data_IF_834640203688
#
_entry.id   IF_834640203688
#
_cell.length_a   1.000
_cell.length_b   1.000
_cell.length_c   1.000
_cell.angle_alpha   90.00
_cell.angle_beta   90.00
_cell.angle_gamma   90.00
#
_symmetry.space_group_name_H-M   'P 1'
#
loop_
_entity.id
_entity.type
_entity.pdbx_description
1 polymer ?
#
# COMPACT_ATOMS: atom_id res chain seq x y z
N UNK A 1 -0.90 -9.72 1.19
CA UNK A 1 0.28 -9.96 2.21
C UNK A 1 0.59 -8.66 2.96
N UNK A 2 0.18 -7.49 2.49
CA UNK A 2 0.07 -6.25 3.26
C UNK A 2 -0.23 -6.09 4.57
N UNK A 3 -1.03 -7.10 4.68
CA UNK A 3 -2.18 -7.37 6.17
C UNK A 3 -0.94 -8.38 7.03
N UNK A 4 -0.31 -9.42 6.25
CA UNK A 4 1.01 -10.35 7.15
C UNK A 4 1.88 -9.64 7.58
N UNK A 5 2.36 -8.31 6.78
CA UNK A 5 3.27 -8.00 7.17
C UNK A 5 2.92 -6.98 8.48
N UNK A 6 1.88 -6.47 8.20
CA UNK A 6 1.34 -5.20 9.63
C UNK A 6 1.60 -6.30 11.00
N UNK A 7 0.51 -7.25 10.94
CA UNK A 7 0.49 -8.31 11.93
C UNK A 7 2.11 -8.96 12.39
N UNK A 8 2.90 -9.19 11.55
CA UNK A 8 4.00 -9.69 11.98
C UNK A 8 4.83 -8.63 12.75
N UNK A 9 4.67 -7.06 12.07
CA UNK A 9 5.50 -5.90 12.59
C UNK A 9 4.64 -5.98 14.25
N UNK A 10 3.30 -5.79 14.26
CA UNK A 10 2.93 -5.39 15.87
C UNK A 10 3.19 -6.76 16.28
N UNK A 11 3.38 -7.79 16.22
CA UNK A 11 3.29 -9.16 17.02
C UNK A 11 4.90 -8.83 17.57
N UNK A 12 6.14 -8.83 16.76
CA UNK A 12 7.12 -8.80 16.94
C UNK A 12 8.14 -7.51 17.81
N UNK A 13 7.29 -6.14 17.80
CA UNK A 13 7.65 -4.82 18.41
C UNK A 13 7.46 -4.93 19.58
N UNK A 14 8.25 -4.37 20.44
CA UNK A 14 8.59 -4.34 21.69
C UNK A 14 7.28 -3.31 21.81
N UNK A 15 6.36 -3.25 22.84
CA UNK A 15 5.37 -2.14 23.05
C UNK A 15 5.65 -0.50 23.35
N UNK A 16 5.58 -0.28 22.33
CA UNK A 16 5.61 1.35 22.71
C UNK A 16 7.05 1.66 22.15
N UNK A 17 7.55 0.73 21.52
CA UNK A 17 9.20 1.73 20.61
C UNK A 17 8.60 1.58 19.03
N UNK A 18 7.87 0.92 18.55
CA UNK A 18 7.23 1.03 17.56
C UNK A 18 6.03 1.45 16.78
N UNK A 19 6.39 2.24 15.93
CA UNK A 19 5.13 3.04 15.09
C UNK A 19 5.04 2.35 13.66
N UNK A 20 3.61 1.89 13.47
CA UNK A 20 2.89 1.35 11.79
C UNK A 20 1.93 2.32 11.59
N UNK A 21 1.81 2.48 10.25
CA UNK A 21 0.96 3.51 9.40
C UNK A 21 0.89 2.42 8.47
N UNK A 22 -0.12 2.56 7.43
CA UNK A 22 -0.62 1.76 6.16
C UNK A 22 -1.35 2.47 5.32
N UNK A 23 -1.21 2.50 3.98
CA UNK A 23 -2.39 3.05 2.82
C UNK A 23 -2.59 1.89 2.21
N UNK A 24 -4.03 1.52 1.77
CA UNK A 24 -4.11 0.78 0.67
C UNK A 24 -4.66 1.50 -0.34
N UNK A 25 -4.19 1.59 -1.57
CA UNK A 25 -4.75 2.13 -2.49
C UNK A 25 -5.91 1.49 -3.62
N UNK A 26 -6.10 1.73 -3.88
CA UNK A 26 -7.73 1.11 -4.74
C UNK A 26 -8.22 1.79 -5.53
N UNK A 27 -7.68 1.20 -6.88
CA UNK A 27 -8.75 1.72 -8.29
C UNK A 27 -9.63 2.43 -8.24
N UNK A 28 -10.60 2.03 -7.81
CA UNK A 28 -12.00 2.44 -7.53
C UNK A 28 -12.25 4.11 -6.86
N UNK A 29 -11.14 4.41 -5.69
CA UNK A 29 -11.56 5.37 -5.25
C UNK A 29 -10.49 6.38 -5.75
N UNK A 30 -9.85 6.57 -6.90
CA UNK A 30 -8.79 7.78 -7.19
C UNK A 30 -9.21 8.65 -7.19
N UNK A 31 -10.38 9.52 -7.23
CA UNK A 31 -10.95 10.50 -7.61
C UNK A 31 -10.96 10.83 -5.96
N UNK A 32 -11.02 10.05 -5.27
CA UNK A 32 -11.64 10.69 -3.39
C UNK A 32 -9.34 10.61 -2.82
N UNK A 33 -9.31 10.24 -3.08
CA UNK A 33 -7.58 9.52 -2.56
C UNK A 33 -6.45 11.34 -3.02
N UNK A 34 -6.83 12.25 -2.46
CA UNK A 34 -5.67 12.83 -2.57
C UNK A 34 -4.32 12.61 -1.93
N UNK A 35 -3.24 13.24 -2.46
CA UNK A 35 -2.14 13.34 -1.56
C UNK A 35 -2.25 13.61 0.14
N UNK A 36 -2.75 14.92 0.31
CA UNK A 36 -3.17 15.27 1.36
C UNK A 36 -3.71 14.62 2.48
N UNK A 37 -4.90 13.74 1.47
CA UNK A 37 -5.63 12.56 2.88
C UNK A 37 -4.88 11.60 2.84
N UNK A 38 -3.35 11.05 1.91
CA UNK A 38 -2.68 10.26 2.20
C UNK A 38 -1.86 10.14 3.67
N UNK A 39 -1.12 11.61 3.58
CA UNK A 39 -0.41 11.82 4.39
C UNK A 39 -1.53 12.25 6.16
N UNK A 40 -2.58 12.74 5.81
CA UNK A 40 -3.12 13.04 6.86
C UNK A 40 -4.07 11.77 8.10
N UNK A 41 -3.79 10.77 6.90
CA UNK A 41 -4.08 9.26 7.27
C UNK A 41 -3.47 8.61 7.78
N UNK A 42 -2.09 8.68 7.58
CA UNK A 42 -0.51 8.46 8.11
C UNK A 42 0.02 9.00 9.33
N UNK A 43 -1.04 10.07 9.46
CA UNK A 43 -0.65 11.13 10.94
C UNK A 43 -1.05 10.78 11.61
N UNK A 44 -2.61 10.57 11.38
CA UNK A 44 -3.98 9.96 12.31
C UNK A 44 -3.19 8.52 13.13
N UNK A 45 -2.95 7.39 12.12
CA UNK A 45 -2.61 6.22 12.34
C UNK A 45 -1.32 6.30 13.20
N UNK A 46 -0.11 7.35 13.31
CA UNK A 46 0.74 7.20 14.50
C UNK A 46 0.28 8.22 15.83
N UNK A 47 -0.52 9.55 15.72
CA UNK A 47 -1.05 9.40 16.79
C UNK A 47 -1.78 9.00 17.28
N UNK A 48 -2.75 8.11 16.95
CA UNK A 48 -3.53 6.49 17.32
C UNK A 48 -2.74 5.80 18.24
N UNK A 49 -1.77 6.00 18.30
CA UNK A 49 -0.26 4.88 18.93
C UNK A 49 0.43 5.27 19.85
N UNK A 50 0.24 6.95 20.03
CA UNK A 50 1.05 8.02 20.90
C UNK A 50 -0.06 8.05 22.19
N UNK A 51 0.42 7.82 23.66
CA UNK A 51 -0.29 7.71 24.44
C UNK A 51 -0.88 9.49 25.04
N UNK A 52 0.04 10.15 24.03
CA UNK A 52 -0.85 11.68 24.13
C UNK A 52 -0.10 11.95 22.58
N UNK A 53 -1.08 12.98 22.20
CA UNK A 53 -1.13 13.78 20.84
C UNK A 53 -0.01 14.92 20.88
N UNK A 54 0.45 14.70 20.06
CA UNK A 54 1.86 15.71 19.57
C UNK A 54 1.47 16.88 19.63
N UNK A 55 2.17 17.66 20.35
CA UNK A 55 1.70 19.45 20.13
C UNK A 55 1.68 19.94 19.07
N UNK A 56 2.87 19.62 18.21
CA UNK A 56 2.53 20.16 16.43
C UNK A 56 1.47 19.62 15.90
N UNK A 57 0.50 18.64 16.10
CA UNK A 57 -0.50 18.51 15.20
C UNK A 57 -1.45 19.57 15.95
N UNK A 58 -1.85 20.03 17.23
CA UNK A 58 -2.95 21.09 18.17
C UNK A 58 -2.25 22.01 17.41
N UNK A 59 -1.17 22.54 17.23
CA UNK A 59 -0.70 23.66 17.51
C UNK A 59 -0.94 24.21 15.38
N UNK A 60 -0.73 23.34 14.44
CA UNK A 60 -0.82 22.65 12.72
C UNK A 60 -2.42 23.12 12.83
N UNK A 61 -3.62 22.51 13.64
CA UNK A 61 -4.71 22.64 13.56
C UNK A 61 -5.55 23.90 13.93
N UNK A 62 -5.19 24.69 15.25
CA UNK A 62 -5.34 25.95 15.68
C UNK A 62 -5.07 27.01 14.57
N UNK A 63 -3.98 26.72 14.36
CA UNK A 63 -3.19 27.72 13.15
C UNK A 63 -4.04 27.79 11.68
N UNK A 64 -4.67 26.71 11.50
CA UNK A 64 -5.21 26.37 10.08
C UNK A 64 -6.65 26.92 10.34
N UNK A 65 -6.90 26.33 11.44
CA UNK A 65 -8.65 27.02 11.86
C UNK A 65 -9.10 27.94 12.29
N UNK A 66 -7.81 28.90 12.61
CA UNK A 66 -8.44 30.36 13.09
C UNK A 66 -8.18 31.00 11.41
N UNK A 67 -7.49 30.50 10.24
CA UNK A 67 -7.52 31.03 8.91
C UNK A 67 -8.47 30.28 8.01
N UNK A 68 -9.11 29.58 8.48
CA UNK A 68 -10.21 28.62 7.80
C UNK A 68 -9.63 27.98 6.46
N UNK A 69 -8.04 27.57 6.32
CA UNK A 69 -7.44 27.30 5.69
C UNK A 69 -7.22 25.49 5.88
N UNK A 70 -7.31 25.17 4.51
CA UNK A 70 -6.36 23.36 4.68
C UNK A 70 -5.21 23.18 4.76
N UNK A 71 -4.85 22.13 5.36
CA UNK A 71 -3.40 22.02 5.48
C UNK A 71 -2.84 22.03 4.19
N UNK A 72 -1.45 22.26 3.24
CA UNK A 72 -1.27 22.08 2.48
C UNK A 72 -0.54 20.37 2.20
N UNK A 73 0.16 19.76 1.25
CA UNK A 73 0.91 18.20 1.32
C UNK A 73 2.05 18.78 2.29
N UNK A 74 2.63 19.75 2.03
CA UNK A 74 4.01 19.87 2.39
C UNK A 74 4.09 20.19 3.95
N UNK A 75 2.98 20.70 4.43
CA UNK A 75 2.92 20.93 6.03
C UNK A 75 2.29 19.44 6.69
N UNK A 76 1.67 18.72 6.17
CA UNK A 76 1.53 17.54 6.73
C UNK A 76 2.75 16.41 6.56
N UNK A 77 3.91 16.65 5.11
CA UNK A 77 4.35 15.99 5.33
C UNK A 77 5.74 16.25 6.50
N UNK A 78 5.82 18.25 6.50
CA UNK A 78 7.13 18.35 7.34
C UNK A 78 6.57 17.97 9.32
N UNK A 79 4.81 17.92 9.26
CA UNK A 79 4.23 17.20 10.66
C UNK A 79 4.33 15.77 10.67
N UNK A 80 4.16 15.06 9.62
CA UNK A 80 4.47 13.95 9.65
C UNK A 80 5.78 13.20 10.04
N UNK A 81 7.04 14.11 9.78
CA UNK A 81 8.32 13.92 9.97
C UNK A 81 8.39 14.07 11.58
N UNK A 82 7.81 15.38 12.18
CA UNK A 82 7.84 15.37 13.57
C UNK A 82 7.33 14.45 14.30
N UNK A 83 5.91 13.87 13.94
CA UNK A 83 5.37 12.60 14.85
C UNK A 83 5.93 11.34 14.80
N UNK A 84 6.66 10.86 13.74
CA UNK A 84 7.33 9.89 13.52
C UNK A 84 8.65 10.16 14.51
N UNK A 85 9.02 11.33 15.37
CA UNK A 85 10.34 11.42 15.98
C UNK A 85 9.66 10.69 17.54
N UNK A 86 8.85 10.37 17.64
CA UNK A 86 8.04 9.69 19.03
C UNK A 86 8.21 8.52 18.64
N UNK A 87 8.67 7.53 17.98
CA UNK A 87 9.15 6.35 17.83
C UNK A 87 10.64 5.83 17.75
N UNK A 88 11.06 5.02 18.27
CA UNK A 88 12.40 4.38 17.54
C UNK A 88 12.55 4.30 16.15
N UNK A 89 11.31 3.37 16.02
CA UNK A 89 11.21 2.95 14.43
C UNK A 89 9.41 3.15 14.03
N UNK A 90 9.71 3.88 13.02
CA UNK A 90 8.08 4.33 12.11
C UNK A 90 8.57 3.45 10.87
N UNK A 91 7.57 2.57 10.84
CA UNK A 91 7.33 1.59 9.56
C UNK A 91 5.83 2.25 8.98
N UNK A 92 5.92 2.34 7.33
CA UNK A 92 5.38 2.67 6.70
C UNK A 92 4.69 1.71 5.16
N UNK A 93 3.48 1.21 5.09
CA UNK A 93 3.49 0.29 4.38
C UNK A 93 2.27 1.31 3.21
N UNK A 94 2.68 1.20 1.96
CA UNK A 94 1.77 1.22 0.60
C UNK A 94 1.65 0.53 -0.19
N UNK A 95 0.12 -0.30 0.02
CA UNK A 95 0.01 -1.09 -0.33
C UNK A 95 -0.64 -1.08 -1.59
N UNK A 96 -0.58 -1.82 -3.21
CA UNK A 96 -0.99 -1.59 -3.80
C UNK A 96 -0.66 0.06 -4.92
N UNK A 97 0.37 0.22 -4.63
CA UNK A 97 0.53 1.81 -5.56
C UNK A 97 0.40 1.92 -6.91
N UNK A 98 0.66 0.81 -7.30
CA UNK A 98 0.01 1.29 -9.23
C UNK A 98 -1.08 1.68 -9.24
N UNK A 99 -1.89 1.38 -7.95
CA UNK A 99 -3.55 1.34 -8.23
C UNK A 99 -3.35 2.85 -8.45
N UNK A 100 -2.72 3.47 -7.64
CA UNK A 100 -3.15 5.17 -7.59
C UNK A 100 -3.01 5.83 -8.92
N UNK A 101 -3.37 6.80 -9.05
CA UNK A 101 -3.99 7.45 -10.63
C UNK A 101 -2.10 8.19 -10.45
N UNK A 102 -1.93 7.90 -11.64
CA UNK A 102 -0.35 8.18 -12.58
C UNK A 102 -0.08 9.77 -12.52
N UNK A 103 -1.08 10.25 -12.99
CA UNK A 103 -1.20 11.77 -13.35
C UNK A 103 -1.26 12.92 -12.17
N UNK A 104 -2.32 12.72 -11.16
CA UNK A 104 -3.06 13.09 -10.35
C UNK A 104 -2.32 13.15 -8.89
N UNK A 105 -2.21 11.67 -8.67
CA UNK A 105 -1.92 11.62 -7.50
C UNK A 105 -0.21 11.23 -7.16
N UNK A 106 0.31 9.95 -8.15
CA UNK A 106 1.31 8.94 -8.27
C UNK A 106 2.03 10.19 -8.29
N UNK A 107 2.33 11.26 -8.92
CA UNK A 107 3.43 12.15 -9.77
C UNK A 107 4.36 12.27 -8.63
N UNK A 108 2.91 13.25 -7.67
CA UNK A 108 3.02 14.36 -6.51
C UNK A 108 3.76 13.21 -5.32
N UNK A 109 3.10 12.18 -5.49
CA UNK A 109 3.21 10.96 -4.00
C UNK A 109 4.73 10.02 -3.90
N UNK A 110 5.09 9.99 -5.31
CA UNK A 110 6.20 9.28 -5.54
C UNK A 110 7.40 10.31 -4.88
N UNK A 111 7.78 11.60 -5.08
CA UNK A 111 8.76 11.86 -4.84
C UNK A 111 9.07 12.33 -2.91
N UNK A 112 7.89 12.51 -2.65
CA UNK A 112 7.49 12.49 -0.95
C UNK A 112 7.77 11.09 -0.38
N UNK A 113 7.23 9.86 -1.10
CA UNK A 113 7.77 8.61 -0.42
C UNK A 113 9.09 8.60 -0.66
N UNK A 114 10.11 9.00 -1.83
CA UNK A 114 11.76 8.49 -1.94
C UNK A 114 12.01 9.78 -0.57
N UNK A 115 11.70 10.81 -0.40
CA UNK A 115 12.12 11.69 0.43
C UNK A 115 12.04 11.35 1.80
N UNK A 116 10.85 10.07 2.40
CA UNK A 116 10.55 9.72 3.28
C UNK A 116 11.75 8.43 3.62
N UNK A 117 11.87 8.13 2.47
CA UNK A 117 13.45 6.33 2.66
C UNK A 117 14.22 7.55 2.61
N UNK A 118 14.88 8.38 2.42
CA UNK A 118 16.01 8.99 2.71
C UNK A 118 16.22 9.98 3.92
N UNK A 119 15.21 10.04 4.76
CA UNK A 119 14.93 10.77 5.67
C UNK A 119 15.67 10.08 6.91
N UNK A 120 15.82 8.53 7.16
CA UNK A 120 16.51 8.03 8.16
C UNK A 120 15.48 7.46 8.97
N UNK A 121 14.24 8.12 9.11
CA UNK A 121 13.15 8.35 10.41
C UNK A 121 12.17 6.87 9.90
N UNK A 122 12.56 6.59 8.85
CA UNK A 122 10.96 5.61 8.11
C UNK A 122 11.44 4.31 7.72
N UNK A 123 11.50 3.49 8.03
CA UNK A 123 11.12 1.87 7.55
C UNK A 123 10.13 1.43 6.46
N UNK A 124 10.05 1.69 4.98
CA UNK A 124 9.15 1.91 3.73
C UNK A 124 8.78 0.21 3.68
N UNK A 125 7.81 -0.61 3.33
CA UNK A 125 7.39 -1.47 2.59
C UNK A 125 5.88 -0.64 1.53
N UNK A 126 6.54 -1.39 0.27
CA UNK A 126 5.83 -0.91 -0.77
C UNK A 126 5.78 -1.66 -1.72
N UNK A 127 3.97 -2.56 -2.15
CA UNK A 127 4.06 -3.16 -3.23
C UNK A 127 3.31 -2.28 -4.35
N UNK A 128 3.65 -3.39 -5.46
CA UNK A 128 2.69 -2.77 -6.68
C UNK A 128 3.00 -3.83 -7.82
N UNK A 129 1.95 -4.14 -8.37
CA UNK A 129 2.12 -5.33 -9.94
C UNK A 129 3.53 -4.75 -10.81
N UNK A 130 4.28 -5.79 -11.28
CA UNK A 130 4.52 -5.15 -12.13
C UNK A 130 4.47 -5.55 -13.52
N UNK A 131 3.45 -4.91 -13.60
CA UNK A 131 2.99 -5.05 -15.31
C UNK A 131 3.70 -3.74 -15.80
N UNK A 132 4.04 -4.72 -17.07
CA UNK A 132 5.40 -3.91 -17.76
C UNK A 132 4.71 -3.09 -18.82
N UNK A 133 3.07 -2.70 -18.96
CA UNK A 133 2.75 -1.65 -19.59
C UNK A 133 3.33 -0.33 -19.23
N UNK A 134 3.35 0.71 -20.37
CA UNK A 134 3.77 2.19 -19.98
C UNK A 134 3.78 2.59 -18.36
N UNK A 135 2.23 2.46 -18.27
CA UNK A 135 2.22 3.06 -16.63
C UNK A 135 2.80 3.00 -15.64
N UNK A 136 3.51 1.87 -15.14
CA UNK A 136 4.12 1.75 -13.85
C UNK A 136 5.67 1.96 -13.94
N UNK A 137 6.41 2.25 -14.93
CA UNK A 137 7.60 2.06 -14.84
C UNK A 137 8.42 3.05 -13.94
N UNK A 138 7.57 4.62 -13.42
CA UNK A 138 7.77 5.34 -12.90
C UNK A 138 7.92 5.01 -11.42
N UNK A 139 7.07 3.78 -10.98
CA UNK A 139 7.34 3.53 -9.60
C UNK A 139 9.24 2.55 -9.57
N UNK A 140 8.90 1.54 -10.42
CA UNK A 140 10.32 1.05 -10.67
C UNK A 140 10.90 1.84 -10.97
N UNK A 141 11.47 2.62 -11.71
CA UNK A 141 12.25 3.72 -11.93
C UNK A 141 12.87 4.44 -10.03
N UNK A 142 11.65 5.37 -10.11
CA UNK A 142 12.07 5.57 -8.33
C UNK A 142 12.43 4.94 -6.79
N UNK A 143 11.85 3.43 -7.25
CA UNK A 143 12.84 2.76 -6.17
C UNK A 143 13.67 1.88 -6.86
N UNK A 144 14.69 2.46 -7.33
CA UNK A 144 15.37 1.07 -7.82
C UNK A 144 16.43 0.57 -7.23
N UNK A 145 17.60 1.73 -6.08
CA UNK A 145 18.12 1.60 -4.86
C UNK A 145 17.34 0.83 -3.75
N UNK A 146 16.25 0.51 -3.90
CA UNK A 146 15.31 -0.31 -2.67
C UNK A 146 15.69 -2.17 -2.86
N UNK A 147 15.53 -2.77 -1.87
CA UNK A 147 15.59 -3.85 -1.78
C UNK A 147 14.50 -4.27 -2.41
N UNK A 148 14.35 -5.02 -3.33
CA UNK A 148 13.14 -5.83 -4.55
C UNK A 148 12.88 -7.03 -4.20
N UNK A 149 11.76 -7.60 -4.21
CA UNK A 149 11.06 -8.89 -3.61
C UNK A 149 10.08 -9.00 -4.84
N UNK A 150 10.07 -9.66 -5.45
CA UNK A 150 9.70 -10.70 -7.00
C UNK A 150 8.74 -11.55 -6.26
N UNK A 151 7.76 -11.67 -6.77
CA UNK A 151 6.59 -12.26 -6.39
C UNK A 151 5.72 -13.04 -7.54
N UNK A 152 6.12 -14.42 -7.90
CA UNK A 152 5.63 -15.02 -9.03
C UNK A 152 5.10 -16.23 -8.77
N UNK A 153 3.48 -16.17 -9.22
CA UNK A 153 3.16 -17.67 -9.23
C UNK A 153 3.43 -19.02 -9.85
N UNK A 154 3.90 -19.61 -9.31
CA UNK A 154 4.24 -21.09 -10.12
C UNK A 154 3.13 -21.37 -11.07
N UNK A 155 3.38 -21.98 -11.99
CA UNK A 155 1.90 -22.71 -13.17
C UNK A 155 1.10 -23.77 -12.02
N UNK A 156 2.00 -24.32 -11.51
CA UNK A 156 1.26 -25.33 -10.78
C UNK A 156 0.73 -24.54 -9.02
N UNK A 157 0.95 -23.37 -8.59
CA UNK A 157 0.41 -22.65 -7.67
C UNK A 157 -1.48 -22.67 -8.51
N UNK A 158 -1.02 -22.13 -9.29
CA UNK A 158 -2.36 -21.50 -10.32
C UNK A 158 -3.16 -22.54 -10.15
N UNK A 159 -2.59 -23.88 -10.86
CA UNK A 159 -3.38 -25.03 -10.81
C UNK A 159 -4.21 -25.55 -9.58
N UNK A 160 -3.68 -25.19 -8.48
CA UNK A 160 -4.06 -25.54 -7.00
C UNK A 160 -5.05 -24.91 -6.76
N UNK A 161 -4.97 -23.38 -7.19
CA UNK A 161 -5.71 -22.59 -6.70
C UNK A 161 -7.52 -22.73 -7.48
N UNK A 162 -6.86 -23.18 -8.81
CA UNK A 162 -8.33 -23.50 -9.98
C UNK A 162 -9.06 -24.39 -9.44
N UNK A 163 -8.36 -25.42 -9.02
CA UNK A 163 -8.83 -26.55 -8.42
C UNK A 163 -9.52 -26.63 -6.93
N UNK A 164 -9.33 -25.95 -6.20
CA UNK A 164 -9.66 -25.66 -4.67
C UNK A 164 -10.51 -24.66 -5.04
N UNK A 165 -11.27 -23.66 -5.93
CA UNK A 165 -12.04 -22.78 -5.98
C UNK A 165 -13.12 -23.45 -6.94
N UNK A 166 -13.08 -24.61 -7.78
CA UNK A 166 -13.62 -25.42 -8.56
C UNK A 166 -14.70 -26.79 -7.39
N UNK A 167 -13.71 -27.00 -6.68
CA UNK A 167 -14.08 -27.93 -5.57
C UNK A 167 -14.74 -27.24 -4.35
N UNK A 168 -14.60 -25.84 -4.15
CA UNK A 168 -15.58 -24.66 -2.86
C UNK A 168 -17.07 -24.97 -3.60
N UNK A 169 -16.95 -24.78 -4.60
CA UNK A 169 -18.29 -24.53 -5.33
C UNK A 169 -18.99 -25.63 -5.99
N UNK A 170 -20.24 -26.49 -5.54
CA UNK A 170 -20.92 -27.70 -5.80
C UNK A 170 -21.49 -27.80 -7.33
N UNK A 171 -21.81 -26.10 -7.16
CA UNK A 171 -22.29 -25.95 -8.96
C UNK A 171 -21.12 -25.63 -10.06
N UNK A 172 -20.63 -25.03 -9.75
CA UNK A 172 -19.32 -25.20 -10.52
C UNK A 172 -18.90 -25.86 -11.15
N UNK A 173 -18.61 -27.25 -10.37
CA UNK A 173 -17.82 -28.46 -9.70
C UNK A 173 -18.77 -29.11 -10.87
N UNK A 174 -20.06 -29.37 -10.69
CA UNK A 174 -21.06 -29.66 -11.79
C UNK A 174 -21.55 -29.17 -12.92
N UNK A 175 -20.51 -27.98 -13.61
CA UNK A 175 -20.44 -27.17 -14.64
C UNK A 175 -19.49 -27.49 -15.26
N UNK A 176 -18.09 -27.67 -14.73
CA UNK A 176 -17.09 -28.02 -15.25
C UNK A 176 -16.86 -29.59 -15.61
N UNK A 177 -17.33 -30.51 -14.88
CA UNK A 177 -17.59 -32.09 -15.20
C UNK A 177 -18.48 -32.08 -16.47
N UNK A 178 -19.58 -31.54 -16.67
CA UNK A 178 -20.61 -31.95 -17.40
C UNK A 178 -20.05 -31.01 -18.69
N UNK A 179 -19.57 -30.24 -18.25
CA UNK A 179 -18.63 -29.25 -19.66
C UNK A 179 -17.94 -29.65 -20.39
N UNK A 180 -16.81 -30.66 -19.56
CA UNK A 180 -15.79 -31.17 -20.03
C UNK A 180 -14.57 -29.57 -20.09
N UNK A 181 -14.55 -28.73 -19.39
CA UNK A 181 -14.17 -27.50 -19.92
C UNK A 181 -12.97 -26.83 -18.84
N UNK A 182 -12.31 -28.20 -17.60
CA UNK A 182 -11.57 -27.78 -17.36
C UNK A 182 -10.19 -27.64 -17.57
N UNK A 183 -9.29 -28.30 -18.93
CA UNK A 183 -8.33 -27.78 -19.69
C UNK A 183 -8.11 -26.41 -20.28
N UNK A 184 -9.81 -26.68 -20.26
CA UNK A 184 -10.30 -24.64 -21.25
C UNK A 184 -9.93 -23.76 -20.53
N UNK A 185 -10.40 -23.91 -19.26
CA UNK A 185 -10.93 -22.59 -18.13
C UNK A 185 -9.08 -22.63 -17.37
N UNK A 186 -8.56 -23.75 -16.98
CA UNK A 186 -7.23 -23.70 -16.99
C UNK A 186 -5.91 -22.96 -17.92
N UNK A 187 -6.21 -22.94 -18.95
CA UNK A 187 -5.16 -22.90 -20.04
C UNK A 187 -5.92 -21.40 -20.28
N UNK A 188 -7.00 -20.87 -20.15
CA UNK A 188 -7.63 -19.38 -19.97
C UNK A 188 -6.86 -18.79 -19.56
N UNK A 189 -7.37 -19.10 -17.97
CA UNK A 189 -6.89 -18.71 -17.28
C UNK A 189 -4.90 -18.04 -16.69
N UNK A 190 -4.28 -19.21 -17.34
CA UNK A 190 -2.82 -19.06 -16.99
C UNK A 190 -2.39 -18.28 -18.99
N UNK A 191 -3.01 -18.43 -19.75
CA UNK A 191 -2.93 -17.42 -20.48
C UNK A 191 -3.11 -16.05 -20.36
N UNK A 192 -4.40 -16.23 -19.77
CA UNK A 192 -4.72 -14.10 -18.45
C UNK A 192 -3.62 -13.99 -17.61
N UNK A 193 -3.07 -14.81 -16.90
CA UNK A 193 -1.76 -14.82 -15.66
C UNK A 193 -0.54 -14.58 -16.47
N UNK A 194 -0.14 -15.22 -17.59
CA UNK A 194 1.38 -15.06 -18.27
C UNK A 194 1.31 -13.68 -18.98
N UNK A 195 0.23 -12.74 -19.27
CA UNK A 195 -0.11 -11.73 -20.15
C UNK A 195 -0.38 -10.31 -19.43
N UNK A 196 -0.31 -10.77 -17.89
CA UNK A 196 0.06 -9.87 -16.33
C UNK A 196 1.47 -9.68 -16.37
#
# INVERSE_FOLDING_TARGET
MSSLIIDKIKDHAPQGSVGVAYIYFNYKDQAQQKTTQVFTSLIKQFCDQLPKLPIEVSDLYDKLNSDKRRPTTMQLFTLLLTVVESFDHAYVIFDALDECDAVLQRKELIPLIRRMSHSGSFKLFISSRVELSLGHRDIFDAFQDGRKITILAHDEDIDLYIEEKINENPRFRNLVEKGHCREVIVSILKTYSQRL
#
